data_IF_618949691928
#
_entry.id   IF_618949691928
#
_cell.length_a   1.000
_cell.length_b   1.000
_cell.length_c   1.000
_cell.angle_alpha   90.00
_cell.angle_beta   90.00
_cell.angle_gamma   90.00
#
_symmetry.space_group_name_H-M   'P 1'
#
loop_
_entity.id
_entity.type
_entity.pdbx_description
1 polymer ?
#
# COMPACT_ATOMS: atom_id res chain seq x y z
N UNK A 1 -23.63 -4.42 -9.21
CA UNK A 1 -23.19 -3.48 -8.91
C UNK A 1 -22.36 -3.46 -8.58
N UNK A 2 -20.84 -3.40 -9.22
CA UNK A 2 -20.04 -3.39 -8.33
C UNK A 2 -19.87 -2.18 -7.45
N UNK A 3 -19.32 -2.41 -6.46
CA UNK A 3 -19.11 -0.79 -5.31
C UNK A 3 -17.70 -1.01 -4.77
N UNK A 4 -17.19 0.15 -4.21
CA UNK A 4 -15.70 0.36 -4.06
C UNK A 4 -15.49 1.19 -3.21
N UNK A 5 -15.31 1.19 -2.17
CA UNK A 5 -15.22 2.27 -1.08
C UNK A 5 -13.50 2.50 -0.78
N UNK A 6 -13.47 3.51 -0.82
CA UNK A 6 -11.54 4.07 -0.70
C UNK A 6 -12.08 5.28 0.33
N UNK A 7 -10.22 5.01 0.53
CA UNK A 7 -9.35 6.29 1.33
C UNK A 7 -8.65 6.80 0.21
N UNK A 8 -9.35 8.01 -0.98
CA UNK A 8 -8.10 8.85 -1.21
C UNK A 8 -8.01 9.63 -1.16
N UNK A 9 -6.76 10.19 -1.73
CA UNK A 9 -5.95 12.13 -1.50
C UNK A 9 -6.46 12.39 -0.17
N UNK A 10 -5.41 12.29 0.88
CA UNK A 10 -5.81 13.10 2.04
C UNK A 10 -7.06 12.60 2.88
N UNK A 11 -6.91 11.00 2.62
CA UNK A 11 -8.20 10.13 3.36
C UNK A 11 -9.50 10.60 3.46
N UNK A 12 -9.91 11.20 1.98
CA UNK A 12 -11.20 11.34 2.06
C UNK A 12 -11.89 10.32 1.13
N UNK A 13 -13.19 9.81 2.00
CA UNK A 13 -14.21 8.27 1.90
C UNK A 13 -14.41 9.14 0.38
N UNK A 14 -14.43 8.06 -0.40
CA UNK A 14 -14.88 7.93 -2.43
C UNK A 14 -15.76 6.81 -2.50
N UNK A 15 -16.73 6.72 -2.99
CA UNK A 15 -17.54 5.48 -2.98
C UNK A 15 -17.41 5.67 -5.10
N UNK A 16 -16.85 4.64 -5.05
CA UNK A 16 -17.27 4.57 -6.91
C UNK A 16 -18.18 3.12 -7.19
N UNK A 17 -19.21 3.74 -7.70
CA UNK A 17 -20.36 2.28 -8.44
C UNK A 17 -20.51 2.50 -10.04
N UNK A 18 -20.16 0.82 -10.51
CA UNK A 18 -20.05 0.56 -11.96
C UNK A 18 -19.05 1.89 -12.57
N UNK A 19 -17.79 1.89 -12.25
CA UNK A 19 -16.59 2.53 -12.86
C UNK A 19 -17.11 4.20 -13.18
N UNK A 20 -18.04 4.88 -11.71
CA UNK A 20 -18.87 6.05 -11.74
C UNK A 20 -18.11 6.40 -10.25
N UNK A 21 -18.04 7.85 -10.45
CA UNK A 21 -17.50 8.37 -8.86
C UNK A 21 -18.75 8.49 -8.40
N UNK A 22 -19.57 7.88 -7.14
CA UNK A 22 -21.00 8.42 -6.99
C UNK A 22 -21.24 9.42 -5.33
N UNK A 23 -19.87 9.00 -4.72
CA UNK A 23 -19.59 10.14 -3.54
C UNK A 23 -18.26 10.59 -3.21
N UNK A 24 -17.64 11.38 -2.58
CA UNK A 24 -16.51 12.13 -2.04
C UNK A 24 -17.21 12.94 -0.75
N UNK A 25 -16.58 12.94 0.21
CA UNK A 25 -16.17 12.83 1.48
C UNK A 25 -15.05 14.42 1.77
N UNK A 26 -15.09 14.55 2.83
CA UNK A 26 -14.02 15.75 3.10
C UNK A 26 -12.93 15.43 3.01
N UNK A 27 -11.56 15.54 2.77
CA UNK A 27 -10.41 15.14 3.39
C UNK A 27 -10.09 15.64 4.36
N UNK A 28 -9.00 14.87 4.93
CA UNK A 28 -8.60 15.05 6.73
C UNK A 28 -7.23 16.11 6.42
N UNK A 29 -6.47 16.24 5.01
CA UNK A 29 -5.28 17.40 5.02
C UNK A 29 -5.68 17.86 3.77
N UNK A 30 -5.04 19.21 3.79
CA UNK A 30 -4.98 20.32 2.93
C UNK A 30 -3.80 19.94 1.51
N UNK A 31 -2.75 19.13 1.63
CA UNK A 31 -1.62 19.23 0.63
C UNK A 31 -1.35 18.19 0.56
N UNK A 32 -0.69 17.37 -0.48
CA UNK A 32 -0.19 16.22 -0.47
C UNK A 32 1.51 16.11 -1.49
N UNK A 33 2.44 15.80 -1.35
CA UNK A 33 3.59 16.61 -2.06
C UNK A 33 3.90 15.32 -3.12
N UNK A 34 2.98 14.21 -3.02
CA UNK A 34 3.14 13.14 -3.97
C UNK A 34 1.64 13.53 -5.26
N UNK A 35 0.79 14.12 -4.59
CA UNK A 35 -0.35 14.79 -5.94
C UNK A 35 0.22 15.42 -6.38
N UNK A 36 0.82 16.57 -5.85
CA UNK A 36 1.26 17.92 -6.68
C UNK A 36 2.51 17.73 -7.48
N UNK A 37 3.66 17.01 -7.13
CA UNK A 37 4.22 16.34 -7.80
C UNK A 37 3.52 15.82 -9.64
N UNK A 38 2.83 14.82 -8.92
CA UNK A 38 2.56 13.84 -10.08
C UNK A 38 0.63 14.35 -11.09
N UNK A 39 0.47 15.09 -9.86
CA UNK A 39 -0.74 15.70 -10.70
C UNK A 39 -0.99 17.05 -10.77
N UNK A 40 0.53 17.50 -10.38
CA UNK A 40 -0.45 19.53 -10.31
C UNK A 40 -1.30 19.62 -9.29
N UNK A 41 -1.82 18.83 -8.34
CA UNK A 41 -2.38 19.09 -7.23
C UNK A 41 -2.04 20.21 -5.94
N UNK A 42 -2.40 21.49 -5.78
CA UNK A 42 -1.78 22.26 -5.13
C UNK A 42 -2.52 22.19 -3.68
N UNK A 43 -3.82 22.23 -3.61
CA UNK A 43 -5.16 22.05 -2.72
C UNK A 43 -5.79 20.97 -2.78
N UNK A 44 -6.24 20.06 -1.52
CA UNK A 44 -7.10 19.09 -1.89
C UNK A 44 -8.44 19.10 -1.53
N UNK A 45 -9.57 19.13 -2.58
CA UNK A 45 -11.18 19.53 -1.88
C UNK A 45 -11.40 18.22 -2.62
N UNK A 46 -12.86 18.35 -2.25
CA UNK A 46 -13.97 17.31 -2.74
C UNK A 46 -14.02 17.27 -4.60
N UNK A 47 -14.00 18.08 -4.83
CA UNK A 47 -13.69 18.58 -6.70
C UNK A 47 -12.46 17.97 -7.01
N UNK A 48 -11.67 18.43 -6.76
CA UNK A 48 -10.37 18.13 -7.35
C UNK A 48 -10.10 16.12 -6.97
N UNK A 49 -10.49 16.22 -5.92
CA UNK A 49 -10.42 14.62 -5.72
C UNK A 49 -11.07 13.78 -6.39
N UNK A 50 -12.75 14.15 -6.52
CA UNK A 50 -13.54 13.80 -7.42
C UNK A 50 -13.02 13.68 -9.35
N UNK A 51 -12.33 14.81 -9.33
CA UNK A 51 -11.46 14.70 -11.07
C UNK A 51 -10.21 13.63 -10.88
N UNK A 52 -9.47 13.76 -9.62
CA UNK A 52 -8.90 12.93 -10.13
C UNK A 52 -8.92 11.64 -10.06
N UNK A 53 -10.02 11.20 -9.66
CA UNK A 53 -10.17 9.50 -8.93
C UNK A 53 -11.19 9.50 -10.92
N UNK A 54 -11.83 10.24 -11.33
CA UNK A 54 -12.13 9.94 -12.62
C UNK A 54 -11.05 9.91 -13.68
N UNK A 55 -10.06 10.45 -13.64
CA UNK A 55 -8.99 10.40 -14.17
C UNK A 55 -8.34 9.07 -13.99
N UNK A 56 -8.08 8.50 -13.26
CA UNK A 56 -7.50 6.93 -12.82
C UNK A 56 -8.53 6.06 -13.57
N UNK A 57 -9.82 6.26 -13.35
CA UNK A 57 -10.83 5.80 -13.70
C UNK A 57 -10.76 5.51 -15.24
N UNK A 58 -10.68 6.43 -16.24
CA UNK A 58 -10.56 6.79 -17.53
C UNK A 58 -9.28 6.19 -18.10
N UNK A 59 -8.28 6.97 -16.91
CA UNK A 59 -6.63 6.41 -17.68
C UNK A 59 -6.16 4.85 -17.77
N UNK A 60 -6.59 4.16 -16.41
CA UNK A 60 -6.05 2.71 -16.03
C UNK A 60 -6.97 1.80 -16.08
N UNK A 61 -8.34 2.30 -15.70
CA UNK A 61 -9.75 1.37 -15.45
C UNK A 61 -9.53 0.92 -14.23
N UNK A 62 -9.56 1.75 -13.04
CA UNK A 62 -9.39 1.75 -11.82
C UNK A 62 -10.92 1.30 -11.67
N UNK A 63 -11.07 0.15 -10.56
CA UNK A 63 -12.37 0.01 -10.27
C UNK A 63 -13.46 -0.58 -11.43
N UNK A 64 -12.79 -1.34 -12.52
CA UNK A 64 -13.48 -1.43 -13.33
C UNK A 64 -12.88 -3.01 -14.55
N UNK A 65 -13.70 -3.44 -15.33
CA UNK A 65 -12.96 -4.62 -15.89
C UNK A 65 -12.20 -4.20 -16.67
N UNK A 66 -11.79 -3.39 -17.38
CA UNK A 66 -10.76 -2.41 -18.02
C UNK A 66 -9.58 -2.25 -17.67
N UNK A 67 -9.20 -2.81 -16.08
CA UNK A 67 -8.31 -2.25 -15.32
C UNK A 67 -7.18 -2.75 -16.15
N UNK A 68 -5.90 -1.75 -15.91
CA UNK A 68 -4.62 -2.70 -16.73
C UNK A 68 -3.72 -3.28 -15.28
N UNK A 69 -3.47 -4.00 -15.43
CA UNK A 69 -3.07 -4.76 -14.32
C UNK A 69 -1.64 -4.81 -13.81
N UNK A 70 -0.58 -4.85 -15.21
CA UNK A 70 0.53 -4.52 -14.96
C UNK A 70 1.02 -3.22 -15.03
N UNK A 71 2.25 -3.19 -14.49
CA UNK A 71 3.01 -1.83 -14.73
C UNK A 71 4.39 -2.04 -14.56
N UNK A 72 5.35 -1.11 -14.78
CA UNK A 72 6.59 -0.85 -14.37
C UNK A 72 6.72 0.34 -13.25
N UNK A 73 7.68 0.65 -12.56
CA UNK A 73 7.66 1.55 -11.40
C UNK A 73 7.10 3.01 -11.51
N UNK A 74 6.59 3.06 -10.82
CA UNK A 74 5.74 4.72 -11.08
C UNK A 74 6.17 5.58 -9.97
N UNK A 75 6.56 5.07 -8.94
CA UNK A 75 7.50 6.15 -7.82
C UNK A 75 9.08 5.20 -7.67
N UNK A 76 10.23 6.52 -7.21
CA UNK A 76 11.46 5.55 -6.97
C UNK A 76 11.06 5.03 -6.00
N UNK A 77 10.74 5.59 -4.94
CA UNK A 77 10.33 4.77 -3.67
C UNK A 77 8.59 4.81 -3.35
N UNK A 78 8.62 3.40 -2.38
CA UNK A 78 6.81 3.61 -2.40
C UNK A 78 7.24 1.76 -1.96
N UNK A 79 5.83 1.47 -0.94
CA UNK A 79 6.00 0.02 -0.55
C UNK A 79 5.38 -1.21 -2.14
N UNK A 80 5.04 -0.95 -3.02
CA UNK A 80 4.80 -1.25 -3.86
C UNK A 80 6.32 -1.94 -4.55
N UNK A 81 7.07 -0.72 -5.13
CA UNK A 81 8.33 -0.37 -5.96
C UNK A 81 8.97 -1.54 -4.91
N UNK A 82 9.30 -1.62 -3.13
CA UNK A 82 10.04 -2.15 -2.78
C UNK A 82 9.61 -3.85 -2.83
N UNK A 83 8.31 -4.21 -2.88
CA UNK A 83 7.63 -5.24 -2.97
C UNK A 83 8.27 -5.95 -4.01
N UNK A 84 8.06 -5.44 -5.41
CA UNK A 84 8.57 -5.37 -6.55
C UNK A 84 10.09 -5.95 -6.82
N UNK A 85 10.93 -4.88 -6.03
CA UNK A 85 12.30 -5.21 -6.17
C UNK A 85 12.77 -7.01 -5.09
N UNK A 86 11.75 -6.84 -3.95
CA UNK A 86 12.08 -8.09 -3.70
C UNK A 86 11.93 -9.16 -4.08
N UNK A 87 11.10 -9.83 -4.64
CA UNK A 87 10.90 -10.33 -5.52
C UNK A 87 11.08 -10.52 -6.79
N UNK A 88 11.98 -9.19 -7.75
CA UNK A 88 12.60 -10.10 -8.70
C UNK A 88 13.70 -10.10 -8.31
N UNK A 89 14.51 -9.90 -7.17
CA UNK A 89 15.14 -10.20 -6.39
C UNK A 89 15.29 -11.74 -5.32
N UNK A 90 13.87 -12.32 -5.73
CA UNK A 90 13.55 -13.45 -5.17
C UNK A 90 14.04 -13.13 -3.41
N UNK A 91 14.07 -12.52 -2.46
CA UNK A 91 14.13 -12.46 -1.41
C UNK A 91 12.81 -12.81 -0.69
N UNK A 92 11.91 -12.49 -1.36
CA UNK A 92 10.43 -13.17 -1.08
C UNK A 92 9.54 -13.76 -2.38
N UNK A 93 9.12 -14.93 -1.77
CA UNK A 93 8.26 -15.83 -2.95
C UNK A 93 7.31 -14.95 -3.02
N UNK A 94 6.29 -14.38 -2.87
CA UNK A 94 4.80 -13.56 -2.86
C UNK A 94 4.48 -12.90 -1.94
N UNK A 95 3.84 -11.53 -2.20
CA UNK A 95 3.04 -10.14 -1.38
C UNK A 95 1.79 -10.88 -0.95
N UNK A 96 1.65 -10.90 -0.48
CA UNK A 96 -0.19 -10.39 0.06
C UNK A 96 -0.68 -9.12 0.15
N UNK A 97 -1.29 -8.83 -0.63
CA UNK A 97 -1.87 -7.43 -0.88
C UNK A 97 -3.29 -7.08 -1.28
N UNK A 98 -3.82 -5.94 -1.16
CA UNK A 98 -5.34 -5.79 -1.61
C UNK A 98 -5.11 -5.04 -2.78
N UNK A 99 -6.42 -5.87 -3.68
CA UNK A 99 -6.96 -5.07 -5.27
C UNK A 99 -7.81 -4.93 -5.31
N UNK A 100 -8.56 -3.97 -5.83
CA UNK A 100 -9.88 -3.38 -6.41
C UNK A 100 -10.21 -4.45 -7.09
N UNK A 101 -11.40 -4.88 -6.61
CA UNK A 101 -11.93 -6.12 -7.97
C UNK A 101 -12.03 -7.29 -7.01
N UNK A 102 -11.06 -7.33 -6.32
CA UNK A 102 -10.58 -8.81 -6.05
C UNK A 102 -10.15 -9.15 -4.33
N UNK A 103 -9.81 -8.20 -3.42
CA UNK A 103 -9.79 -7.96 -1.91
C UNK A 103 -8.37 -8.39 -2.17
N UNK A 104 -8.31 -9.16 -1.02
CA UNK A 104 -6.79 -10.15 -0.24
C UNK A 104 -6.43 -10.79 -1.61
N UNK A 105 -4.97 -10.76 -1.83
CA UNK A 105 -4.75 -11.49 -3.38
C UNK A 105 -3.20 -11.61 -3.02
N UNK A 106 -2.91 -12.38 -3.26
CA UNK A 106 -1.56 -13.53 -3.40
C UNK A 106 -0.99 -12.98 -4.76
N UNK A 107 0.62 -12.26 -5.00
CA UNK A 107 1.01 -11.92 -5.98
C UNK A 107 2.24 -12.32 -6.08
N UNK A 108 2.64 -12.91 -7.03
CA UNK A 108 4.09 -13.92 -7.26
C UNK A 108 5.06 -12.77 -8.50
N UNK A 109 4.36 -11.66 -9.11
CA UNK A 109 4.48 -11.09 -10.24
C UNK A 109 5.21 -9.16 -9.76
N UNK A 110 6.20 -9.20 -10.20
CA UNK A 110 6.92 -7.64 -9.40
C UNK A 110 5.99 -6.79 -10.35
N UNK A 111 5.56 -7.10 -11.86
CA UNK A 111 4.78 -5.96 -12.57
C UNK A 111 3.26 -5.80 -11.99
N UNK A 112 2.82 -6.90 -11.72
CA UNK A 112 1.64 -6.91 -11.12
C UNK A 112 1.38 -6.58 -9.98
N UNK A 113 2.50 -6.56 -8.69
CA UNK A 113 2.53 -5.72 -7.64
C UNK A 113 2.30 -4.28 -8.04
N UNK A 114 3.25 -3.91 -8.70
CA UNK A 114 3.15 -2.33 -9.36
C UNK A 114 1.43 -2.16 -9.97
N UNK A 115 0.97 -2.70 -10.89
CA UNK A 115 0.36 -2.64 -11.40
C UNK A 115 -1.09 -2.19 -10.04
N UNK A 116 -1.26 -2.99 -9.37
CA UNK A 116 -2.53 -3.16 -8.27
C UNK A 116 -1.60 -2.18 -7.05
N UNK A 117 -0.35 -2.06 -6.85
CA UNK A 117 -0.25 -0.98 -5.39
C UNK A 117 -0.37 0.19 -5.99
N UNK A 118 0.84 0.70 -6.95
CA UNK A 118 1.77 1.47 -7.09
C UNK A 118 0.80 3.12 -7.89
N UNK A 119 -0.27 2.71 -7.86
CA UNK A 119 -1.21 3.82 -8.33
C UNK A 119 -2.74 3.95 -7.73
N UNK A 120 -2.56 3.14 -6.56
CA UNK A 120 -3.82 2.72 -5.36
C UNK A 120 -3.90 3.54 -4.91
N UNK A 121 -4.72 4.04 -3.68
CA UNK A 121 -5.14 4.48 -2.57
C UNK A 121 -5.72 3.53 -1.69
N UNK A 122 -5.95 3.91 -0.21
CA UNK A 122 -6.73 3.01 0.80
C UNK A 122 -7.75 2.10 0.41
N UNK A 123 -8.38 1.00 0.14
CA UNK A 123 -9.33 0.15 -0.16
C UNK A 123 -9.60 -0.07 0.72
N UNK A 124 -11.10 0.60 1.51
CA UNK A 124 -12.31 -0.14 2.30
C UNK A 124 -13.00 -1.11 2.35
N UNK A 125 -13.67 -1.01 1.49
CA UNK A 125 -14.22 -2.50 0.99
C UNK A 125 -14.37 -2.32 -1.18
N UNK A 126 -14.04 -3.64 -1.29
CA UNK A 126 -14.41 -3.92 -2.84
C UNK A 126 -15.25 -4.87 -3.33
N UNK A 127 -16.08 -5.02 -4.60
CA UNK A 127 -16.90 -5.84 -4.76
C UNK A 127 -15.78 -6.98 -6.45
N UNK A 128 -16.50 -8.06 -6.37
CA UNK A 128 -15.51 -9.20 -7.44
C UNK A 128 -15.48 -8.18 -8.70
N UNK A 129 -14.80 -8.07 -9.59
CA UNK A 129 -14.40 -7.73 -10.87
C UNK A 129 -14.05 -8.98 -11.51
N UNK A 130 -14.75 -9.77 -12.38
CA UNK A 130 -14.52 -11.40 -12.56
C UNK A 130 -12.88 -11.30 -13.44
N UNK A 131 -13.15 -9.77 -14.58
CA UNK A 131 -12.02 -9.62 -15.57
C UNK A 131 -10.66 -9.18 -14.49
N UNK A 132 -10.66 -8.99 -13.53
CA UNK A 132 -10.14 -9.17 -12.74
C UNK A 132 -9.17 -10.03 -12.01
N UNK A 133 -10.12 -10.57 -11.34
CA UNK A 133 -10.14 -11.60 -10.71
C UNK A 133 -9.38 -12.96 -11.94
N UNK A 134 -10.07 -12.59 -13.13
CA UNK A 134 -9.59 -13.87 -13.95
C UNK A 134 -8.08 -14.01 -14.45
N UNK A 135 -7.62 -12.52 -13.94
CA UNK A 135 -5.96 -11.83 -14.23
C UNK A 135 -5.30 -12.31 -13.10
N UNK A 136 -5.49 -12.01 -11.81
CA UNK A 136 -5.12 -12.53 -11.14
C UNK A 136 -4.87 -14.19 -10.61
N UNK A 137 -6.06 -14.72 -11.23
CA UNK A 137 -5.89 -16.48 -11.11
C UNK A 137 -7.37 -16.62 -9.71
N UNK A 138 -7.95 -17.13 -9.95
CA UNK A 138 -8.87 -17.15 -8.48
C UNK A 138 -8.19 -17.66 -7.68
N UNK A 139 -7.25 -18.85 -7.75
CA UNK A 139 -6.80 -19.54 -6.71
C UNK A 139 -5.99 -18.67 -5.72
N UNK A 140 -5.35 -17.64 -6.00
CA UNK A 140 -4.98 -16.33 -5.63
C UNK A 140 -5.59 -15.45 -4.94
N UNK A 141 -6.78 -15.46 -5.23
CA UNK A 141 -7.69 -14.64 -4.47
C UNK A 141 -8.18 -15.14 -3.17
N UNK A 142 -8.24 -14.23 -1.77
CA UNK A 142 -8.52 -15.25 -0.99
C UNK A 142 -10.28 -15.11 -1.03
N UNK A 143 -10.69 -14.59 -1.63
CA UNK A 143 -12.60 -15.32 -1.65
C UNK A 143 -12.86 -14.20 -2.85
N UNK A 144 -12.99 -15.00 -4.11
CA UNK A 144 -13.27 -14.54 -5.06
C UNK A 144 -14.71 -14.27 -5.17
N UNK A 145 -15.85 -14.57 -4.37
CA UNK A 145 -17.45 -14.91 -4.52
C UNK A 145 -17.02 -13.13 -3.87
N UNK A 146 -16.46 -12.62 -3.30
CA UNK A 146 -17.05 -11.13 -2.36
C UNK A 146 -15.97 -10.62 -2.11
N UNK A 147 -15.23 -10.75 -2.90
CA UNK A 147 -13.35 -9.81 -2.85
C UNK A 147 -13.57 -9.59 -1.65
N UNK A 148 -13.28 -10.21 -0.14
CA UNK A 148 -12.87 -9.84 0.66
C UNK A 148 -11.61 -9.15 1.32
N UNK A 149 -11.27 -8.36 1.80
CA UNK A 149 -10.01 -7.75 2.36
C UNK A 149 -9.63 -8.26 3.96
N UNK A 150 -8.65 -8.79 3.47
CA UNK A 150 -8.02 -9.87 5.18
C UNK A 150 -6.97 -10.34 4.75
N UNK A 151 -6.12 -9.44 5.69
CA UNK A 151 -4.33 -9.74 5.15
C UNK A 151 -3.72 -11.00 6.12
N UNK A 152 -4.71 -10.97 7.19
CA UNK A 152 -4.37 -12.17 8.41
C UNK A 152 -4.69 -13.44 7.49
N UNK A 153 -5.50 -13.82 7.05
CA UNK A 153 -6.56 -14.85 6.04
C UNK A 153 -5.71 -15.32 4.92
N UNK A 154 -4.91 -13.79 4.53
CA UNK A 154 -4.27 -14.07 3.25
C UNK A 154 -3.36 -14.21 3.54
N UNK A 155 -2.23 -14.50 4.96
CA UNK A 155 -1.09 -14.63 4.95
C UNK A 155 -1.00 -16.39 5.44
N UNK A 156 -2.34 -16.38 6.14
CA UNK A 156 -2.76 -17.96 6.56
C UNK A 156 -2.75 -18.87 5.14
N UNK A 157 -2.99 -18.42 3.78
CA UNK A 157 -3.60 -18.59 2.59
C UNK A 157 -2.41 -19.07 1.61
N UNK A 158 -1.39 -17.86 2.28
CA UNK A 158 -0.20 -18.14 1.71
C UNK A 158 0.77 -19.01 1.97
N UNK A 159 0.82 -19.14 3.44
CA UNK A 159 1.04 -20.54 4.30
C UNK A 159 0.53 -21.83 4.07
N UNK A 160 -0.11 -21.83 3.61
CA UNK A 160 -1.02 -23.08 3.14
C UNK A 160 -0.78 -23.72 1.76
N UNK A 161 -0.42 -22.35 0.83
CA UNK A 161 -0.37 -22.63 -0.43
C UNK A 161 1.29 -22.92 -0.74
N UNK A 162 2.17 -22.72 0.29
CA UNK A 162 3.27 -23.92 0.45
C UNK A 162 4.68 -22.20 0.58
N UNK A 163 4.20 -21.25 0.17
CA UNK A 163 5.24 -20.06 0.42
C UNK A 163 5.88 -19.98 2.22
N UNK A 164 7.33 -19.79 2.09
CA UNK A 164 8.33 -19.71 3.03
C UNK A 164 8.65 -18.25 3.22
N UNK A 165 8.90 -17.21 2.26
CA UNK A 165 9.09 -15.96 2.41
C UNK A 165 7.56 -15.17 2.23
N UNK A 166 7.22 -14.31 2.52
CA UNK A 166 6.05 -13.45 2.26
C UNK A 166 6.48 -12.24 2.37
N UNK A 167 5.82 -11.32 1.45
CA UNK A 167 5.31 -9.82 1.95
C UNK A 167 4.08 -9.89 2.15
N UNK A 168 3.70 -8.84 3.26
CA UNK A 168 2.58 -8.33 3.53
C UNK A 168 2.31 -7.29 3.51
N UNK A 169 1.42 -6.47 2.90
CA UNK A 169 0.76 -5.00 3.10
C UNK A 169 -0.02 -5.15 4.54
N UNK A 170 0.36 -4.25 5.32
CA UNK A 170 -1.18 -3.97 6.53
C UNK A 170 -1.61 -2.71 6.44
N UNK A 171 -2.71 -2.46 7.08
CA UNK A 171 -3.06 -0.89 7.13
C UNK A 171 -3.04 -0.73 8.76
N UNK A 172 -3.64 -1.72 9.53
CA UNK A 172 -3.65 -1.52 10.93
C UNK A 172 -2.39 -2.31 11.59
N UNK A 173 -2.13 -1.77 13.18
CA UNK A 173 -1.29 -2.16 13.96
C UNK A 173 -2.01 -3.57 14.50
N UNK A 174 -3.23 -3.85 14.73
CA UNK A 174 -4.27 -5.07 14.94
C UNK A 174 -3.79 -6.57 14.02
N UNK A 175 -3.69 -5.89 12.47
CA UNK A 175 -3.29 -6.86 11.53
C UNK A 175 -1.46 -7.40 11.70
N UNK A 176 -0.80 -6.48 11.97
CA UNK A 176 0.32 -6.57 11.90
C UNK A 176 0.90 -7.64 13.33
N UNK A 177 0.20 -7.19 14.62
CA UNK A 177 0.38 -8.14 15.73
C UNK A 177 -0.28 -9.69 15.55
N UNK A 178 -1.23 -9.64 14.75
CA UNK A 178 -1.99 -10.87 14.16
C UNK A 178 -1.10 -12.07 13.65
N UNK A 179 -0.45 -10.90 13.13
CA UNK A 179 0.98 -11.76 11.57
C UNK A 179 2.04 -12.24 12.25
N UNK A 180 2.74 -11.46 13.19
CA UNK A 180 3.77 -11.79 14.12
C UNK A 180 3.21 -13.09 15.18
N UNK A 181 2.53 -13.02 15.48
CA UNK A 181 1.50 -14.31 16.33
C UNK A 181 1.65 -15.54 15.09
N UNK A 182 0.84 -15.31 13.79
CA UNK A 182 0.80 -16.36 13.03
C UNK A 182 2.74 -16.94 12.97
N UNK A 183 3.37 -15.67 12.26
CA UNK A 183 4.75 -16.50 11.96
C UNK A 183 5.51 -16.59 13.26
N UNK A 184 5.09 -16.70 14.55
CA UNK A 184 5.73 -17.47 15.85
C UNK A 184 5.14 -18.58 15.87
N UNK A 185 3.88 -19.17 14.96
CA UNK A 185 3.33 -20.56 15.12
C UNK A 185 4.52 -20.95 14.03
N UNK A 186 5.22 -20.35 12.85
CA UNK A 186 4.84 -21.09 11.83
C UNK A 186 6.54 -21.06 11.29
N UNK A 187 7.59 -21.89 11.76
CA UNK A 187 9.14 -21.86 12.37
C UNK A 187 10.05 -21.77 11.07
N UNK A 188 9.65 -22.26 10.13
CA UNK A 188 9.71 -21.79 8.50
C UNK A 188 9.58 -21.30 7.61
N UNK A 189 8.60 -19.98 8.32
CA UNK A 189 8.41 -18.97 7.49
C UNK A 189 8.76 -17.66 8.21
N UNK A 190 9.19 -17.18 7.24
CA UNK A 190 9.66 -15.82 7.59
C UNK A 190 8.23 -14.89 6.93
N UNK A 191 7.91 -13.62 7.30
CA UNK A 191 6.70 -12.95 7.25
C UNK A 191 7.38 -11.24 7.25
N UNK A 192 7.11 -10.53 6.02
CA UNK A 192 7.81 -9.10 6.48
C UNK A 192 6.74 -8.21 6.02
N UNK A 193 6.69 -7.64 6.92
CA UNK A 193 5.12 -6.84 7.65
C UNK A 193 5.15 -4.87 6.63
N UNK A 194 4.70 -4.98 5.79
CA UNK A 194 4.77 -3.28 5.05
C UNK A 194 3.75 -2.69 5.61
N UNK A 195 3.82 -1.39 5.75
CA UNK A 195 2.50 -0.63 6.49
C UNK A 195 2.01 0.19 5.08
N UNK A 196 1.24 0.63 5.39
CA UNK A 196 0.80 1.21 4.11
C UNK A 196 -0.33 2.07 4.67
N UNK A 197 -0.67 3.25 4.19
CA UNK A 197 -2.09 4.07 4.44
C UNK A 197 -2.11 4.74 5.62
N UNK A 198 -1.04 5.15 6.31
CA UNK A 198 -0.61 5.73 7.92
C UNK A 198 -1.10 6.76 8.79
N UNK A 199 -1.92 7.61 7.04
CA UNK A 199 -2.52 9.01 7.84
C UNK A 199 -3.75 8.59 8.69
N UNK A 200 -3.18 9.71 10.06
CA UNK A 200 -3.77 9.95 11.39
C UNK A 200 -4.07 8.79 12.22
N UNK A 201 -2.74 7.73 12.04
CA UNK A 201 -2.24 7.10 13.16
C UNK A 201 -2.84 7.21 14.96
N UNK A 202 -3.04 6.55 15.50
CA UNK A 202 -2.71 7.36 16.77
C UNK A 202 -1.53 6.63 17.23
N UNK A 203 -1.12 7.64 18.19
CA UNK A 203 0.24 7.65 19.22
C UNK A 203 1.00 5.74 19.54
N UNK A 204 -0.72 5.32 19.76
CA UNK A 204 -0.18 3.52 20.14
C UNK A 204 -0.25 2.86 19.10
N UNK A 205 -1.29 2.71 18.19
CA UNK A 205 -0.51 1.72 17.04
C UNK A 205 0.76 2.05 15.97
N UNK A 206 0.56 3.84 16.35
CA UNK A 206 2.15 4.04 15.61
C UNK A 206 3.40 3.26 16.16
N UNK A 207 3.57 3.22 17.90
CA UNK A 207 4.31 2.85 18.31
C UNK A 207 4.13 1.18 18.16
N UNK A 208 3.16 0.55 18.24
CA UNK A 208 3.35 -1.00 17.87
C UNK A 208 3.24 -1.08 16.42
N UNK A 209 3.49 -0.63 15.45
CA UNK A 209 3.89 -0.74 14.31
C UNK A 209 5.25 -0.57 14.19
N UNK A 210 5.99 0.08 14.71
CA UNK A 210 7.31 0.19 15.08
C UNK A 210 8.13 -1.44 15.84
N UNK A 211 7.65 -2.27 16.28
CA UNK A 211 7.60 -3.43 16.49
C UNK A 211 7.28 -4.54 16.34
N UNK A 212 6.16 -4.44 15.67
CA UNK A 212 5.38 -5.15 14.58
C UNK A 212 6.30 -5.22 13.28
N UNK A 213 6.35 -3.85 12.34
CA UNK A 213 6.18 -4.45 10.89
C UNK A 213 8.08 -3.87 10.71
N UNK A 214 8.48 -4.54 9.42
CA UNK A 214 9.71 -3.92 8.87
C UNK A 214 9.85 -2.70 8.50
N UNK A 215 9.21 -2.33 7.41
CA UNK A 215 9.06 -1.41 6.53
C UNK A 215 7.74 -0.39 6.56
N UNK A 216 7.93 1.24 7.00
CA UNK A 216 6.79 1.93 7.41
C UNK A 216 6.60 3.21 6.00
N UNK A 217 5.58 3.48 5.59
CA UNK A 217 5.78 4.51 4.98
C UNK A 217 4.53 5.30 6.51
N UNK A 218 5.17 6.93 5.83
CA UNK A 218 4.30 7.84 7.24
C UNK A 218 3.50 8.43 6.25
N UNK A 219 3.29 8.53 5.38
CA UNK A 219 2.05 9.35 4.51
C UNK A 219 1.97 10.78 5.68
N UNK A 220 1.05 11.32 6.11
CA UNK A 220 0.88 12.10 6.93
C UNK A 220 0.60 12.17 8.19
N UNK A 221 0.89 11.11 8.56
CA UNK A 221 0.57 10.23 10.50
C UNK A 221 1.85 11.56 10.75
N UNK A 222 1.43 12.44 12.17
CA UNK A 222 2.52 12.72 12.77
C UNK A 222 3.16 12.10 13.95
N UNK A 223 2.30 11.12 14.11
CA UNK A 223 3.25 10.37 15.32
C UNK A 223 3.97 9.27 14.76
N UNK A 224 4.13 8.73 13.64
CA UNK A 224 5.25 7.80 13.13
C UNK A 224 6.52 8.78 12.97
N UNK A 225 6.12 10.06 12.49
CA UNK A 225 7.38 11.02 11.97
C UNK A 225 8.29 11.09 13.54
N UNK A 226 7.20 11.84 14.36
CA UNK A 226 7.76 11.77 15.61
C UNK A 226 8.34 10.78 16.48
N UNK A 227 8.20 9.63 16.44
CA UNK A 227 8.72 8.05 17.26
C UNK A 227 10.26 7.76 15.91
N UNK A 228 10.21 8.07 14.82
CA UNK A 228 11.09 7.93 14.01
C UNK A 228 11.96 8.87 14.56
N UNK A 229 11.99 10.16 14.56
CA UNK A 229 12.80 10.85 14.78
C UNK A 229 13.79 10.67 16.01
N UNK A 230 12.42 10.07 17.47
CA UNK A 230 13.39 9.78 18.26
C UNK A 230 14.06 8.73 18.60
N UNK A 231 13.33 8.06 17.51
CA UNK A 231 14.55 6.50 17.60
C UNK A 231 15.82 6.59 16.06
N UNK A 232 15.77 7.72 15.94
CA UNK A 232 17.17 7.51 14.75
C UNK A 232 16.91 6.96 13.49
N UNK A 233 15.55 6.68 13.41
CA UNK A 233 15.41 5.28 12.33
C UNK A 233 15.91 6.02 10.39
N UNK A 234 16.83 4.54 10.22
CA UNK A 234 16.83 4.79 9.00
C UNK A 234 15.33 5.10 8.13
N UNK A 235 16.03 5.65 6.81
CA UNK A 235 14.54 6.15 6.25
C UNK A 235 15.25 6.81 5.41
N UNK A 236 14.05 6.12 3.99
CA UNK A 236 14.08 7.39 2.64
C UNK A 236 12.90 7.80 2.44
N UNK A 237 12.87 8.72 1.30
CA UNK A 237 12.01 10.25 0.66
C UNK A 237 11.86 11.05 1.92
N UNK A 238 12.54 12.35 1.23
CA UNK A 238 12.10 13.62 1.93
C UNK A 238 10.87 14.27 2.23
N UNK A 239 9.78 13.62 1.82
CA UNK A 239 8.86 14.74 1.67
C UNK A 239 7.73 13.54 2.33
N UNK A 240 7.81 12.22 1.79
CA UNK A 240 7.12 11.15 2.45
C UNK A 240 7.67 10.42 2.67
N UNK A 241 8.30 9.80 4.33
CA UNK A 241 9.57 9.36 4.77
C UNK A 241 8.74 7.92 4.59
N UNK A 242 9.85 6.72 4.48
CA UNK A 242 9.57 5.76 4.43
C UNK A 242 10.98 4.76 5.65
N UNK A 243 10.43 4.53 6.28
CA UNK A 243 11.35 4.10 7.79
C UNK A 243 11.57 2.78 7.72
N UNK A 244 12.83 2.18 8.12
CA UNK A 244 13.13 0.92 8.26
C UNK A 244 12.86 0.78 9.67
N UNK A 245 11.75 -0.50 10.03
CA UNK A 245 11.52 -0.57 11.69
C UNK A 245 12.44 -1.91 11.79
N UNK A 246 12.91 -2.88 10.99
CA UNK A 246 13.56 -3.88 11.36
C UNK A 246 14.94 -3.57 10.59
N UNK A 247 15.81 -4.54 11.30
CA UNK A 247 17.25 -5.11 10.06
C UNK A 247 16.88 -5.60 8.95
N UNK A 248 15.81 -6.56 8.31
CA UNK A 248 15.51 -6.39 7.43
C UNK A 248 14.59 -5.35 6.51
N UNK A 249 14.05 -4.44 7.32
CA UNK A 249 13.35 -3.23 6.63
C UNK A 249 14.11 -2.67 6.64
N UNK A 250 15.78 -2.20 7.01
CA UNK A 250 16.79 -1.84 6.54
C UNK A 250 17.55 -1.85 4.96
N UNK A 251 17.72 -3.55 5.09
CA UNK A 251 18.36 -3.95 4.22
C UNK A 251 17.36 -4.16 3.02
N UNK A 252 15.98 -4.27 2.83
CA UNK A 252 15.05 -3.95 1.52
C UNK A 252 15.19 -2.75 0.93
N UNK A 253 15.06 -1.25 2.09
CA UNK A 253 15.27 0.33 1.51
C UNK A 253 16.51 0.02 1.06
N UNK A 254 17.59 -0.14 1.62
CA UNK A 254 18.81 -0.67 0.91
C UNK A 254 18.91 -1.06 -0.71
N UNK A 255 18.58 -2.08 -0.73
CA UNK A 255 18.49 -3.08 -2.00
C UNK A 255 17.63 -2.32 -3.13
N UNK A 256 16.74 -1.21 -2.82
CA UNK A 256 15.75 -0.22 -3.61
C UNK A 256 16.54 0.79 -3.86
N UNK A 257 17.32 1.31 -2.98
CA UNK A 257 18.22 2.35 -3.36
C UNK A 257 19.18 1.90 -4.56
N UNK A 258 19.98 0.52 -4.30
CA UNK A 258 20.79 0.00 -5.20
C UNK A 258 20.56 -0.07 -6.75
N UNK A 259 19.13 -0.73 -7.05
CA UNK A 259 18.08 -0.85 -7.91
C UNK A 259 18.15 0.39 -8.59
N UNK A 260 17.61 1.59 -7.89
CA UNK A 260 17.26 2.63 -8.89
C UNK A 260 18.70 3.48 -8.95
N UNK A 261 19.91 3.21 -8.32
CA UNK A 261 20.95 3.85 -8.84
C UNK A 261 21.52 5.08 -7.57
N UNK A 262 20.97 5.22 -6.30
CA UNK A 262 21.27 5.83 -5.63
C UNK A 262 20.00 6.52 -4.90
N UNK A 263 20.33 6.92 -3.94
CA UNK A 263 19.56 8.57 -3.32
C UNK A 263 19.68 9.90 -3.91
N UNK A 264 18.46 10.20 -4.25
CA UNK A 264 18.71 12.14 -5.38
C UNK A 264 18.05 13.19 -4.03
N UNK A 265 19.12 13.48 -3.64
CA UNK A 265 18.53 14.73 -2.83
C UNK A 265 17.55 15.94 -3.36
N UNK A 266 16.86 15.74 -2.20
CA UNK A 266 15.97 16.58 -2.52
C UNK A 266 15.45 17.95 -1.61
N UNK A 267 16.31 19.29 -1.88
CA UNK A 267 16.29 20.45 -0.91
C UNK A 267 15.17 20.80 -0.54
N UNK A 268 14.51 21.28 0.43
CA UNK A 268 13.53 21.80 0.98
C UNK A 268 11.84 21.36 0.24
N UNK A 269 12.07 19.80 0.66
CA UNK A 269 11.27 18.97 0.57
C UNK A 269 9.60 19.48 1.21
N UNK A 270 8.53 19.80 0.43
CA UNK A 270 7.92 20.05 0.89
C UNK A 270 6.71 18.80 1.74
N UNK A 271 6.17 19.04 2.83
CA UNK A 271 5.67 17.35 3.43
C UNK A 271 4.21 17.57 3.37
N UNK A 272 3.21 16.30 3.44
CA UNK A 272 1.82 16.60 3.48
C UNK A 272 1.59 17.48 4.21
N UNK A 273 0.22 18.11 4.51
CA UNK A 273 0.05 19.10 5.70
C UNK A 273 -1.69 19.69 5.44
N UNK A 274 -2.39 19.30 6.81
CA UNK A 274 -1.94 19.10 8.10
C UNK A 274 -0.81 17.69 7.71
N UNK A 275 0.22 17.85 9.17
CA UNK A 275 0.28 16.33 9.82
C UNK A 275 -0.56 15.85 10.76
N UNK A 276 -1.31 15.01 10.88
CA UNK A 276 -2.25 14.47 11.71
C UNK A 276 -2.05 12.87 12.04
#
# INVERSE_FOLDING_TARGET
MDEHVMEALGKAKVIIKGGKVVDIGEPLIDYCPLFHKYRGIEKLTPQVIKENMEFRIDDFGMCTGQRKMKMADFLSFGISETLGTLLDEKVIQCAVIVCEGCGTVIVEDPELVQGIGGRISGIISTSPINEVINVVGSNKVLNPENAQINQVKGVIKAIRDGYTKIGVTVASAEDAGKIREIESENKDVEIYIFTVHTTGLSFKDAESLFEDADVITACASLQLRKIAEKKDVFSVGASIPIYAASEDGEKFLKMRIEKIGGLKDKKDAKIPNPLI
#
